data_IF_081555590486
#
_entry.id   IF_081555590486
#
_cell.length_a   1.000
_cell.length_b   1.000
_cell.length_c   1.000
_cell.angle_alpha   90.00
_cell.angle_beta   90.00
_cell.angle_gamma   90.00
#
_symmetry.space_group_name_H-M   'P 1'
#
loop_
_entity.id
_entity.type
_entity.pdbx_description
1 polymer ?
#
# COMPACT_ATOMS: atom_id res chain seq x y z
N UNK A 1 -17.33 -14.26 -5.44
CA UNK A 1 -16.32 -13.26 -4.85
C UNK A 1 -15.66 -13.47 -3.60
N UNK A 2 -16.47 -13.70 -2.71
CA UNK A 2 -15.68 -14.03 -1.28
C UNK A 2 -14.89 -15.32 -1.14
N UNK A 3 -15.51 -16.49 -2.15
CA UNK A 3 -14.72 -17.76 -1.51
C UNK A 3 -13.32 -17.66 -2.38
N UNK A 4 -13.59 -17.10 -3.47
CA UNK A 4 -12.43 -16.88 -4.23
C UNK A 4 -11.04 -16.01 -3.53
N UNK A 5 -11.53 -14.24 -2.64
CA UNK A 5 -10.60 -14.12 -1.79
C UNK A 5 -10.21 -14.89 -0.81
N UNK A 6 -10.53 -16.00 -0.11
CA UNK A 6 -10.82 -17.09 0.94
C UNK A 6 -9.19 -17.75 0.63
N UNK A 7 -9.39 -18.66 -0.40
CA UNK A 7 -8.67 -18.99 -1.01
C UNK A 7 -7.26 -18.26 -1.23
N UNK A 8 -7.32 -17.28 -2.21
CA UNK A 8 -6.28 -16.70 -2.63
C UNK A 8 -5.66 -16.22 -1.17
N UNK A 9 -5.97 -15.93 0.42
CA UNK A 9 -5.46 -15.73 1.58
C UNK A 9 -5.10 -16.99 1.99
N UNK A 10 -6.20 -17.92 1.59
CA UNK A 10 -5.14 -19.45 2.50
C UNK A 10 -4.17 -19.99 1.56
N UNK A 11 -3.79 -19.79 0.32
CA UNK A 11 -2.74 -20.03 -0.81
C UNK A 11 -1.40 -18.86 0.05
N UNK A 12 -2.06 -17.63 -0.09
CA UNK A 12 -0.47 -16.69 0.54
C UNK A 12 -0.42 -17.26 2.08
N UNK A 13 -1.00 -17.77 2.84
CA UNK A 13 -0.77 -17.72 3.90
C UNK A 13 0.39 -19.51 3.94
N UNK A 14 0.26 -20.19 3.49
CA UNK A 14 0.34 -21.26 2.97
C UNK A 14 1.77 -21.02 2.45
N UNK A 15 1.44 -20.36 1.49
CA UNK A 15 3.43 -19.76 0.49
C UNK A 15 4.18 -18.86 1.84
N UNK A 16 3.69 -17.64 2.73
CA UNK A 16 4.70 -17.46 3.73
C UNK A 16 5.25 -17.83 4.66
N UNK A 17 4.26 -19.32 5.14
CA UNK A 17 5.06 -19.80 5.95
C UNK A 17 6.03 -20.92 5.68
N UNK A 18 5.83 -21.45 4.19
CA UNK A 18 6.72 -22.24 3.53
C UNK A 18 8.31 -21.71 3.20
N UNK A 19 8.49 -20.28 3.01
CA UNK A 19 9.06 -19.60 2.69
C UNK A 19 10.21 -19.72 3.91
N UNK A 20 9.24 -19.12 5.14
CA UNK A 20 9.77 -18.54 6.49
C UNK A 20 10.09 -20.02 7.56
N UNK A 21 10.09 -21.21 6.95
CA UNK A 21 10.33 -21.79 7.53
C UNK A 21 11.47 -21.83 8.98
N UNK A 22 11.37 -22.20 9.95
CA UNK A 22 10.64 -22.87 10.76
C UNK A 22 9.33 -21.97 11.61
N UNK A 23 9.58 -20.64 11.21
CA UNK A 23 8.37 -20.22 11.66
C UNK A 23 6.89 -20.87 11.68
N UNK A 24 5.88 -20.90 12.39
CA UNK A 24 4.67 -21.30 12.22
C UNK A 24 3.26 -20.53 12.27
N UNK A 25 2.50 -20.38 11.72
CA UNK A 25 1.39 -19.43 11.73
C UNK A 25 1.02 -19.47 13.51
N UNK A 26 0.98 -20.82 14.04
CA UNK A 26 0.57 -20.44 15.45
C UNK A 26 1.48 -19.83 16.19
N UNK A 27 3.00 -20.16 16.20
CA UNK A 27 3.62 -19.10 16.50
C UNK A 27 3.65 -17.60 16.20
N UNK A 28 3.22 -17.27 15.28
CA UNK A 28 2.91 -15.73 14.94
C UNK A 28 1.75 -15.29 15.24
N UNK A 29 0.67 -15.83 15.77
CA UNK A 29 -0.98 -15.76 16.23
C UNK A 29 -0.18 -15.55 17.84
N UNK A 30 0.47 -16.68 18.46
CA UNK A 30 0.64 -16.40 19.42
C UNK A 30 1.63 -15.17 20.31
N UNK A 31 2.75 -15.07 19.24
CA UNK A 31 3.17 -13.76 19.52
C UNK A 31 2.77 -12.14 19.51
N UNK A 32 2.01 -12.20 18.20
CA UNK A 32 0.66 -10.71 18.09
C UNK A 32 -0.12 -11.05 20.04
N UNK A 33 -0.51 -12.28 19.79
CA UNK A 33 -1.56 -12.14 21.32
C UNK A 33 -0.89 -11.74 22.45
N UNK A 34 0.61 -12.40 22.57
CA UNK A 34 1.76 -11.63 23.51
C UNK A 34 1.52 -10.42 23.37
N UNK A 35 2.04 -9.56 22.33
CA UNK A 35 2.24 -8.32 21.90
C UNK A 35 1.22 -7.56 22.27
N UNK A 36 -0.06 -7.45 22.24
CA UNK A 36 -1.34 -6.96 22.05
C UNK A 36 -2.45 -7.25 23.09
N UNK A 37 -2.28 -8.54 24.00
CA UNK A 37 -3.04 -9.04 24.82
C UNK A 37 -4.53 -9.61 24.24
N UNK A 38 -4.63 -9.28 23.61
CA UNK A 38 -5.99 -9.65 22.65
C UNK A 38 -6.06 -11.02 21.54
N UNK A 39 -7.11 -11.73 20.96
CA UNK A 39 -6.98 -12.82 20.12
C UNK A 39 -6.63 -12.49 18.85
N UNK A 40 -5.57 -13.21 18.16
CA UNK A 40 -5.46 -13.11 16.57
C UNK A 40 -5.71 -13.78 16.30
N UNK A 41 -6.78 -12.98 15.09
CA UNK A 41 -7.41 -13.28 13.64
C UNK A 41 -6.94 -12.88 12.42
N UNK A 42 -6.43 -13.86 11.78
CA UNK A 42 -5.87 -14.13 10.42
C UNK A 42 -7.01 -12.88 9.44
N UNK A 43 -6.23 -11.82 9.38
CA UNK A 43 -7.34 -10.86 8.37
C UNK A 43 -8.05 -11.81 6.73
N UNK A 44 -8.91 -11.25 6.66
CA UNK A 44 -9.41 -11.68 5.61
C UNK A 44 -9.00 -11.68 4.06
N UNK A 45 -8.21 -10.48 3.96
CA UNK A 45 -7.33 -10.42 3.26
C UNK A 45 -5.80 -10.30 3.14
N UNK A 46 -4.61 -11.06 2.77
CA UNK A 46 -3.69 -11.10 3.17
C UNK A 46 -2.67 -10.59 1.97
N UNK A 47 -1.25 -10.48 2.56
CA UNK A 47 -0.51 -9.61 1.30
C UNK A 47 0.52 -10.84 0.91
N UNK A 48 0.75 -10.76 0.11
CA UNK A 48 2.04 -12.04 -0.86
C UNK A 48 3.36 -11.84 -0.12
N UNK A 49 3.38 -11.23 0.75
CA UNK A 49 5.06 -11.48 1.36
C UNK A 49 4.80 -11.02 2.87
N UNK A 50 3.97 -11.01 3.46
CA UNK A 50 3.61 -10.66 4.75
C UNK A 50 2.39 -11.59 5.22
N UNK A 51 2.37 -12.00 6.58
CA UNK A 51 1.08 -12.41 7.27
C UNK A 51 0.76 -11.37 8.25
N UNK A 52 -0.56 -11.17 7.73
CA UNK A 52 -1.20 -9.98 8.87
C UNK A 52 -2.31 -11.05 9.83
N UNK A 53 -2.94 -10.68 10.88
CA UNK A 53 -3.59 -10.93 11.82
C UNK A 53 -4.23 -9.21 12.79
N UNK A 54 -5.32 -9.70 13.22
CA UNK A 54 -6.29 -8.11 13.62
C UNK A 54 -6.70 -9.03 14.94
N UNK A 55 -6.12 -8.19 16.01
CA UNK A 55 -6.11 -8.34 17.21
C UNK A 55 -6.80 -7.15 18.27
N UNK A 56 -8.22 -6.94 17.96
CA UNK A 56 -9.06 -6.22 18.82
C UNK A 56 -8.83 -4.99 17.28
N UNK A 57 -8.51 -3.40 18.56
CA UNK A 57 -7.89 -2.14 17.90
C UNK A 57 -6.49 -2.35 16.94
N UNK A 58 -5.91 -3.22 16.88
CA UNK A 58 -4.94 -3.48 16.15
C UNK A 58 -4.45 -4.38 15.41
N UNK A 59 -4.01 -4.05 14.07
CA UNK A 59 -3.37 -4.82 13.02
C UNK A 59 -1.90 -5.27 13.04
N UNK A 60 -1.45 -6.69 13.37
CA UNK A 60 -0.20 -6.98 13.72
C UNK A 60 0.42 -7.87 12.10
N UNK A 61 1.59 -7.54 11.33
CA UNK A 61 2.14 -7.81 10.45
C UNK A 61 3.38 -8.08 10.71
N UNK A 62 3.69 -9.77 10.13
CA UNK A 62 4.62 -10.24 9.94
C UNK A 62 5.79 -10.07 8.79
N UNK A 63 6.77 -9.81 8.66
CA UNK A 63 7.31 -9.55 6.97
C UNK A 63 8.81 -10.41 7.22
N UNK A 64 9.28 -11.00 6.04
CA UNK A 64 10.48 -11.50 6.00
C UNK A 64 11.42 -10.45 5.85
N UNK A 65 12.64 -10.25 5.61
CA UNK A 65 13.89 -9.45 5.63
C UNK A 65 13.94 -8.21 4.42
N UNK A 66 13.64 -9.12 3.35
CA UNK A 66 13.60 -8.56 1.83
C UNK A 66 12.05 -7.55 2.18
N UNK A 67 11.03 -7.73 2.72
CA UNK A 67 10.09 -7.32 2.68
C UNK A 67 9.96 -6.53 3.84
N UNK A 68 11.02 -5.60 4.63
CA UNK A 68 10.58 -5.03 5.56
C UNK A 68 10.34 -3.67 5.24
N UNK A 69 9.25 -3.14 6.49
CA UNK A 69 8.74 -1.62 6.19
C UNK A 69 10.33 -0.67 6.16
N UNK A 70 10.13 0.37 5.16
CA UNK A 70 10.77 1.95 5.69
C UNK A 70 9.56 2.83 6.53
N UNK A 71 10.36 2.62 8.17
CA UNK A 71 9.09 3.00 8.96
C UNK A 71 10.03 4.86 9.32
N UNK A 72 11.25 5.19 8.79
CA UNK A 72 11.38 6.42 7.93
C UNK A 72 10.18 7.01 7.35
N UNK A 73 10.19 6.26 5.75
CA UNK A 73 8.91 6.97 4.89
C UNK A 73 7.92 6.46 5.39
N UNK A 74 7.65 5.83 6.47
CA UNK A 74 5.74 5.60 6.57
C UNK A 74 5.81 6.39 7.68
N UNK A 75 6.20 7.15 8.39
CA UNK A 75 6.26 8.27 9.13
C UNK A 75 6.11 9.26 8.74
N UNK A 76 6.79 9.37 7.15
CA UNK A 76 6.49 10.69 6.11
C UNK A 76 5.16 10.84 5.61
N UNK A 77 5.03 9.05 5.42
CA UNK A 77 3.19 9.32 4.71
C UNK A 77 2.39 9.26 5.27
N UNK A 78 3.17 9.02 7.09
CA UNK A 78 1.50 8.95 8.00
C UNK A 78 1.23 10.70 8.51
N UNK A 79 2.37 11.21 8.19
CA UNK A 79 1.73 12.69 8.08
C UNK A 79 1.32 13.63 7.01
N UNK A 80 1.92 13.17 5.89
CA UNK A 80 1.28 13.84 4.59
C UNK A 80 0.24 13.05 4.64
N UNK A 81 -0.34 12.09 4.71
CA UNK A 81 -1.48 11.62 4.64
C UNK A 81 -2.65 11.69 6.00
N UNK A 82 -2.16 11.97 6.69
CA UNK A 82 -2.93 12.15 8.29
C UNK A 82 -4.63 12.16 8.34
N UNK A 83 -5.16 11.16 9.14
CA UNK A 83 -6.53 10.69 9.41
C UNK A 83 -6.51 9.89 8.23
N UNK A 84 -5.62 9.71 6.93
CA UNK A 84 -6.27 8.45 6.01
C UNK A 84 -5.43 7.24 6.10
N UNK A 85 -4.30 7.06 7.00
CA UNK A 85 -3.67 6.20 6.89
C UNK A 85 -2.72 5.51 8.49
N UNK A 86 -3.07 4.36 8.86
CA UNK A 86 -2.56 3.74 9.99
C UNK A 86 -1.47 4.03 10.66
N UNK A 87 -1.26 4.28 11.87
CA UNK A 87 0.36 4.70 12.39
C UNK A 87 1.12 3.00 12.40
N UNK A 88 2.29 2.96 11.59
CA UNK A 88 3.30 1.50 11.70
C UNK A 88 4.03 1.77 12.94
N UNK A 89 4.26 0.95 13.52
CA UNK A 89 5.63 0.82 14.84
C UNK A 89 6.38 -0.65 14.53
N UNK A 90 7.21 -0.58 14.37
CA UNK A 90 7.86 -1.95 15.04
C UNK A 90 7.97 -2.25 16.49
N UNK A 91 7.38 -3.87 16.67
CA UNK A 91 6.99 -3.70 18.03
C UNK A 91 7.93 -5.18 18.49
N UNK A 92 8.76 -5.31 17.31
CA UNK A 92 9.36 -6.71 17.80
C UNK A 92 9.84 -7.53 16.22
N UNK A 93 10.37 -8.81 16.75
CA UNK A 93 11.26 -10.07 15.93
C UNK A 93 10.68 -11.52 16.14
N UNK A 94 10.69 -12.33 15.27
CA UNK A 94 10.02 -13.73 15.54
C UNK A 94 11.22 -14.29 14.42
N UNK A 95 12.22 -14.91 15.10
CA UNK A 95 13.16 -15.31 14.36
C UNK A 95 13.83 -14.45 13.28
N UNK A 96 13.28 -14.20 11.80
CA UNK A 96 14.11 -13.57 11.36
C UNK A 96 13.06 -12.59 10.21
N UNK A 97 11.28 -12.65 10.64
CA UNK A 97 10.88 -12.28 10.46
C UNK A 97 10.44 -10.89 11.69
N UNK A 98 10.08 -9.71 11.13
CA UNK A 98 10.27 -8.34 11.34
C UNK A 98 8.58 -8.48 11.75
N UNK A 99 8.51 -7.47 13.13
CA UNK A 99 7.07 -7.55 13.66
C UNK A 99 6.79 -6.23 13.70
N UNK A 100 5.48 -5.93 12.86
CA UNK A 100 5.12 -4.21 12.98
C UNK A 100 3.61 -4.33 13.33
N UNK A 101 2.75 -3.47 13.70
CA UNK A 101 1.48 -3.29 14.66
C UNK A 101 1.64 -1.82 14.31
N UNK A 102 -0.60 -2.14 13.54
CA UNK A 102 -0.80 -0.65 13.60
C UNK A 102 -2.17 -0.48 14.13
N UNK A 103 -2.87 0.80 14.05
CA UNK A 103 -4.09 0.90 14.11
C UNK A 103 -4.97 -0.38 13.43
N UNK A 104 -6.16 -0.51 13.73
CA UNK A 104 -7.39 -1.00 13.17
C UNK A 104 -7.99 -0.10 12.78
N UNK A 105 -7.94 0.35 11.54
CA UNK A 105 -8.98 1.57 11.21
C UNK A 105 -10.33 1.08 10.97
N UNK A 106 -10.67 -0.19 10.36
CA UNK A 106 -11.73 -0.80 10.35
C UNK A 106 -12.42 -0.77 8.97
N UNK A 107 -13.29 -0.65 8.87
CA UNK A 107 -13.86 -0.51 7.50
C UNK A 107 -14.16 -1.79 6.40
N UNK A 108 -14.38 -1.70 5.44
CA UNK A 108 -14.65 -2.80 4.32
C UNK A 108 -14.28 -2.39 3.14
N UNK A 109 -13.11 -3.35 2.34
CA UNK A 109 -13.05 -2.78 1.20
C UNK A 109 -13.62 -2.15 0.30
N UNK A 110 -13.02 -1.20 -0.29
CA UNK A 110 -14.37 -0.78 -0.99
C UNK A 110 -14.92 -1.83 -2.62
N UNK A 111 -13.72 -2.63 -2.89
CA UNK A 111 -14.20 -3.75 -3.93
C UNK A 111 -15.32 -4.46 -3.03
N UNK A 112 -14.96 -4.76 -1.95
CA UNK A 112 -16.35 -5.57 -1.19
C UNK A 112 -17.45 -4.75 -1.01
N UNK A 113 -17.54 -3.61 -1.10
CA UNK A 113 -18.75 -2.70 -0.83
C UNK A 113 -19.42 -2.21 -1.66
N UNK A 114 -19.12 -2.32 -3.14
CA UNK A 114 -19.37 -2.12 -4.18
C UNK A 114 -21.19 -2.09 -4.11
N UNK A 115 -22.04 -3.22 -3.65
CA UNK A 115 -23.14 -2.86 -3.50
C UNK A 115 -24.15 -1.54 -2.53
N UNK A 116 -23.22 -1.35 -1.57
CA UNK A 116 -23.52 -0.75 -0.70
C UNK A 116 -23.11 0.77 -1.55
N UNK A 117 -21.96 0.91 -2.04
CA UNK A 117 -21.60 2.46 -2.45
C UNK A 117 -22.85 3.05 -3.83
N UNK A 118 -23.27 1.71 -4.60
CA UNK A 118 -24.09 2.00 -5.27
C UNK A 118 -25.72 1.82 -5.28
N UNK A 119 -26.07 1.64 -3.88
CA UNK A 119 -27.09 1.78 -3.09
C UNK A 119 -27.53 3.26 -2.66
N UNK A 120 -29.00 3.73 -2.48
CA UNK A 120 -29.20 5.03 -1.52
C UNK A 120 -28.54 6.34 -2.42
N UNK A 121 -29.36 5.97 -3.93
CA UNK A 121 -29.07 7.32 -4.84
C UNK A 121 -27.49 7.39 -4.75
N UNK A 122 -26.68 6.33 -4.72
CA UNK A 122 -25.05 6.89 -4.52
C UNK A 122 -24.38 7.67 -3.31
N UNK A 123 -25.61 7.94 -2.43
CA UNK A 123 -24.94 8.63 -1.24
C UNK A 123 -23.44 8.59 -0.54
N UNK A 124 -23.40 7.06 -0.30
CA UNK A 124 -21.82 6.58 0.40
C UNK A 124 -21.17 6.91 -1.14
N UNK A 125 -21.28 6.24 -2.37
CA UNK A 125 -20.45 6.68 -3.37
C UNK A 125 -19.63 8.33 -3.57
N UNK A 126 -20.87 9.48 -3.27
CA UNK A 126 -20.29 11.08 -3.78
C UNK A 126 -19.53 11.40 -2.32
N UNK A 127 -19.53 10.61 -1.01
CA UNK A 127 -19.02 10.75 -0.08
C UNK A 127 -17.22 9.91 0.27
N UNK A 128 -17.40 9.03 -0.45
CA UNK A 128 -16.29 8.34 -0.56
C UNK A 128 -15.22 8.84 -1.66
N UNK A 129 -16.24 9.77 -3.15
CA UNK A 129 -15.59 10.04 -3.59
C UNK A 129 -14.87 11.85 -3.13
N UNK A 130 -15.19 12.48 -2.39
CA UNK A 130 -14.96 13.62 -1.88
C UNK A 130 -13.87 13.90 -0.79
N UNK A 131 -14.06 12.21 0.07
CA UNK A 131 -12.77 11.65 0.76
C UNK A 131 -11.32 11.17 0.29
N UNK A 132 -11.80 10.96 -0.95
CA UNK A 132 -10.77 10.08 -1.75
C UNK A 132 -10.03 11.83 -2.17
N UNK A 133 -10.96 12.53 -2.48
CA UNK A 133 -10.67 14.13 -2.80
C UNK A 133 -9.51 14.72 -2.39
N UNK A 134 -9.59 14.59 -0.98
CA UNK A 134 -8.92 15.20 0.42
C UNK A 134 -7.94 14.26 0.49
N UNK A 135 -7.84 12.71 0.31
CA UNK A 135 -6.74 11.95 0.67
C UNK A 135 -5.45 12.49 -0.67
N UNK A 136 -5.80 12.92 -1.85
CA UNK A 136 -5.37 12.74 -2.52
C UNK A 136 -4.85 14.31 -2.74
N UNK A 137 -5.24 15.03 -2.21
CA UNK A 137 -4.95 16.70 -1.64
C UNK A 137 -4.06 17.06 -0.06
N UNK A 138 -4.18 15.84 0.84
CA UNK A 138 -3.91 16.24 1.87
C UNK A 138 -2.32 15.53 1.67
N UNK A 139 -1.34 15.08 1.03
CA UNK A 139 -0.27 14.78 0.62
C UNK A 139 0.26 16.19 0.29
N UNK A 140 -0.31 17.00 -0.50
CA UNK A 140 0.23 18.66 -1.32
C UNK A 140 0.03 19.00 0.01
N UNK A 141 -0.64 19.57 0.80
CA UNK A 141 -0.68 20.43 1.67
C UNK A 141 0.27 19.93 3.49
N UNK A 142 0.72 18.80 3.22
CA UNK A 142 1.07 18.08 4.46
C UNK A 142 2.66 17.80 5.13
N UNK A 143 2.72 17.63 3.50
CA UNK A 143 4.04 17.55 3.42
C UNK A 143 5.02 17.62 4.58
N UNK A 144 6.13 16.58 5.07
CA UNK A 144 7.19 16.70 5.72
C UNK A 144 8.45 17.76 5.33
N UNK A 145 9.22 18.24 6.10
CA UNK A 145 10.23 18.86 5.97
C UNK A 145 11.51 18.27 5.84
N UNK A 146 11.84 17.89 4.77
CA UNK A 146 13.19 16.99 5.17
C UNK A 146 12.96 15.37 4.66
N UNK A 147 11.69 15.34 4.18
CA UNK A 147 10.85 13.83 3.46
C UNK A 147 12.00 13.48 2.43
N UNK A 148 13.01 12.14 2.21
CA UNK A 148 13.82 11.76 1.13
C UNK A 148 13.15 11.52 0.07
N UNK A 149 13.05 12.77 -1.00
CA UNK A 149 12.72 12.98 -2.60
C UNK A 149 13.57 13.07 -3.49
N UNK A 150 13.57 11.77 -4.17
CA UNK A 150 14.30 11.17 -5.22
C UNK A 150 14.67 12.94 -6.32
N UNK A 151 16.10 12.90 -6.88
CA UNK A 151 15.94 14.12 -7.88
C UNK A 151 15.03 14.25 -8.77
N UNK A 152 14.25 15.41 -9.34
CA UNK A 152 13.34 15.45 -10.51
C UNK A 152 14.07 14.98 -11.59
N UNK A 153 15.26 15.18 -11.83
CA UNK A 153 16.64 15.15 -12.88
C UNK A 153 16.96 13.92 -13.22
N UNK A 154 16.99 12.98 -11.95
CA UNK A 154 17.34 11.39 -12.04
C UNK A 154 15.71 10.77 -12.48
N UNK A 155 14.96 11.23 -11.66
CA UNK A 155 13.43 10.16 -12.29
C UNK A 155 12.77 10.96 -13.80
N UNK A 156 13.02 12.03 -14.10
CA UNK A 156 12.90 12.95 -15.98
C UNK A 156 13.82 11.58 -16.23
N UNK A 157 15.16 11.32 -15.96
CA UNK A 157 16.06 10.46 -17.26
C UNK A 157 15.60 8.99 -16.91
N UNK A 158 15.27 8.58 -15.65
CA UNK A 158 15.02 7.07 -15.82
C UNK A 158 13.26 6.95 -16.47
N UNK A 159 12.37 8.22 -16.70
CA UNK A 159 10.84 7.59 -17.42
C UNK A 159 11.24 7.91 -18.66
N UNK A 160 12.67 8.70 -19.15
CA UNK A 160 12.75 9.07 -20.42
C UNK A 160 13.66 8.22 -21.00
N UNK A 161 14.34 6.96 -20.08
CA UNK A 161 15.47 6.18 -20.60
C UNK A 161 13.94 4.51 -20.77
N UNK A 162 12.86 4.61 -20.18
CA UNK A 162 12.23 3.95 -19.79
C UNK A 162 10.83 3.85 -21.66
N UNK A 163 10.53 5.20 -21.71
CA UNK A 163 9.99 5.72 -23.20
C UNK A 163 10.42 4.91 -24.34
N UNK A 164 12.17 5.50 -23.77
CA UNK A 164 12.89 5.03 -25.27
C UNK A 164 13.18 3.46 -25.85
N UNK A 165 12.90 2.61 -24.00
CA UNK A 165 12.77 1.04 -24.55
C UNK A 165 11.58 0.74 -25.16
N UNK A 166 10.48 1.12 -24.34
CA UNK A 166 9.33 1.02 -24.70
C UNK A 166 9.04 1.36 -26.37
N UNK A 167 9.66 2.19 -26.90
CA UNK A 167 9.84 3.09 -28.18
C UNK A 167 10.30 1.98 -29.21
N UNK A 168 11.46 1.60 -28.64
CA UNK A 168 12.36 0.42 -28.97
C UNK A 168 11.50 -1.39 -29.55
N UNK A 169 11.02 -1.35 -27.73
CA UNK A 169 10.13 -2.67 -28.08
C UNK A 169 8.32 -2.90 -28.96
N UNK A 170 7.98 -1.99 -28.95
CA UNK A 170 6.75 -1.65 -29.52
C UNK A 170 6.26 -1.50 -30.63
N UNK A 171 5.10 -2.29 -31.17
CA UNK A 171 5.10 -1.81 -32.79
C UNK A 171 4.53 -0.37 -33.36
N UNK A 172 5.16 0.29 -34.51
CA UNK A 172 5.41 1.68 -35.30
C UNK A 172 4.08 2.13 -34.91
N UNK A 173 2.59 1.55 -34.83
CA UNK A 173 1.85 2.32 -34.68
C UNK A 173 1.67 2.64 -33.13
N UNK A 174 2.55 2.58 -32.09
CA UNK A 174 2.83 3.49 -30.63
C UNK A 174 3.50 4.57 -30.72
N UNK A 175 4.37 4.24 -31.90
CA UNK A 175 5.86 5.15 -31.85
C UNK A 175 5.46 7.04 -31.75
N UNK A 176 3.81 7.20 -32.41
CA UNK A 176 3.33 8.93 -32.84
C UNK A 176 3.37 8.81 -31.20
N UNK A 177 2.19 8.49 -30.35
CA UNK A 177 2.01 8.35 -28.50
C UNK A 177 3.26 8.62 -27.75
N UNK A 178 4.18 7.78 -28.01
CA UNK A 178 5.25 7.69 -27.31
C UNK A 178 6.38 8.55 -27.67
N UNK A 179 6.21 9.19 -28.67
CA UNK A 179 7.08 10.77 -29.35
C UNK A 179 6.30 11.65 -28.59
N UNK A 180 4.94 11.85 -28.90
CA UNK A 180 4.27 12.71 -28.01
C UNK A 180 4.18 12.56 -26.26
N UNK A 181 4.30 11.89 -25.75
CA UNK A 181 4.37 11.42 -24.46
C UNK A 181 5.74 12.13 -23.60
N UNK A 182 6.69 11.66 -24.33
CA UNK A 182 8.07 12.00 -24.31
C UNK A 182 8.48 13.50 -24.37
N UNK A 183 8.23 14.10 -25.38
CA UNK A 183 7.85 15.34 -25.68
C UNK A 183 7.45 16.21 -24.38
N UNK A 184 6.37 15.84 -23.48
CA UNK A 184 6.08 16.46 -22.68
C UNK A 184 6.01 16.10 -21.43
N UNK A 185 7.02 14.94 -21.48
CA UNK A 185 7.30 14.35 -19.40
C UNK A 185 8.01 15.70 -18.85
N UNK A 186 9.14 16.37 -19.16
CA UNK A 186 9.78 17.40 -18.71
C UNK A 186 8.73 18.11 -17.76
N UNK A 187 7.76 18.30 -18.38
CA UNK A 187 6.73 19.02 -17.77
C UNK A 187 5.75 18.83 -16.37
N UNK A 188 6.21 17.22 -16.26
CA UNK A 188 5.61 16.60 -15.28
C UNK A 188 6.42 16.76 -13.91
N UNK A 189 7.96 17.13 -14.34
CA UNK A 189 8.89 17.63 -12.96
C UNK A 189 9.40 18.80 -12.95
N UNK A 190 8.75 19.84 -13.46
CA UNK A 190 8.96 21.36 -13.42
C UNK A 190 8.59 21.43 -12.11
N UNK A 191 9.29 22.26 -11.06
CA UNK A 191 9.74 23.05 -9.95
C UNK A 191 8.32 23.06 -9.33
N UNK A 192 7.09 23.67 -10.32
CA UNK A 192 6.00 23.85 -9.30
C UNK A 192 5.29 23.03 -8.89
N UNK A 193 5.16 21.81 -9.57
CA UNK A 193 4.80 20.30 -8.99
C UNK A 193 5.06 19.62 -7.68
N UNK A 194 4.30 19.17 -6.70
CA UNK A 194 4.62 18.75 -5.81
C UNK A 194 4.91 17.80 -6.08
N UNK A 195 6.48 17.07 -5.01
CA UNK A 195 7.32 15.53 -5.00
C UNK A 195 6.20 14.90 -3.92
N UNK A 196 5.21 14.45 -4.07
CA UNK A 196 4.65 14.10 -2.75
C UNK A 196 4.86 11.90 -3.10
N UNK A 197 5.06 11.54 -1.58
CA UNK A 197 4.83 9.92 -1.94
C UNK A 197 3.40 9.79 -2.31
N UNK A 198 3.70 8.65 -3.18
CA UNK A 198 2.19 8.43 -3.71
C UNK A 198 2.14 7.00 -3.82
N UNK A 199 0.95 6.14 -3.62
CA UNK A 199 0.87 4.96 -3.53
C UNK A 199 0.91 4.27 -5.03
N UNK A 200 1.92 3.36 -5.66
CA UNK A 200 1.73 3.07 -6.88
C UNK A 200 1.03 2.33 -7.33
N UNK A 201 0.24 1.42 -6.52
CA UNK A 201 -0.85 0.66 -6.95
C UNK A 201 -1.88 0.87 -6.68
N UNK A 202 -2.51 2.24 -6.21
CA UNK A 202 -3.84 2.55 -5.17
C UNK A 202 -5.38 2.19 -6.01
N UNK A 203 -5.61 0.90 -5.69
CA UNK A 203 -6.67 -0.07 -6.41
C UNK A 203 -7.61 -0.22 -5.07
N UNK A 204 -8.87 -0.56 -5.70
CA UNK A 204 -9.78 -1.02 -5.07
C UNK A 204 -10.03 -1.93 -3.61
N UNK A 205 -9.11 -2.80 -3.43
CA UNK A 205 -8.33 -3.74 -2.83
C UNK A 205 -7.73 -2.80 -1.83
N UNK A 206 -7.05 -2.20 -2.08
CA UNK A 206 -6.52 -1.61 -1.54
C UNK A 206 -6.93 -0.11 -0.39
N UNK A 207 -8.11 0.22 -0.76
CA UNK A 207 -8.80 1.11 0.14
C UNK A 207 -10.07 0.51 0.99
N UNK A 208 -10.56 1.21 1.82
CA UNK A 208 -11.29 0.81 3.08
C UNK A 208 -12.13 2.08 3.53
#
# INVERSE_FOLDING_TARGET
MEASISALSGYQISQFFSNNTPITQQRCNYEAERITGAPAIPSTVQGGTSYTVITGDSVVQFRADHSALDLQLLRCVEQAYAGFVPCHSRVGELGKLYIYAMDNIGGISMYLAREQLNSDNHRLLQRTLKDYARFFSSAWHNMPEGMPSPSRMMLLNDYSSQFTELRAGLPPRFHQILGYLTSHLPRLFANDWPMVPNHTDLLENKSM
#
